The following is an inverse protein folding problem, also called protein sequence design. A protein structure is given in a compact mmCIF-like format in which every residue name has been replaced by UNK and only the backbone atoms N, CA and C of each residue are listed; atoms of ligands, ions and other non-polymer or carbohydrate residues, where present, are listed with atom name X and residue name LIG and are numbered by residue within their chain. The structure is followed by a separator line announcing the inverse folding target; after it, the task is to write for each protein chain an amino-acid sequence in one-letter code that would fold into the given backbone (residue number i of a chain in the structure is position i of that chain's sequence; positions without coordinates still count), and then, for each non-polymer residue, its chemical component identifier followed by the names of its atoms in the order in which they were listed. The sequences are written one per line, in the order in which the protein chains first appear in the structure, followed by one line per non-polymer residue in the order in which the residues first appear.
data_IF_757316424660
#
_entry.id   IF_757316424660
#
_cell.length_a   1.000
_cell.length_b   1.000
_cell.length_c   1.000
_cell.angle_alpha   90.00
_cell.angle_beta   90.00
_cell.angle_gamma   90.00
#
_symmetry.space_group_name_H-M   'P 1'
#
loop_
_entity.id
_entity.type
_entity.pdbx_description
1 polymer ?
#
# COMPACT_ATOMS: atom_id res chain seq x y z
N UNK A 1 5.28 -5.08 6.29
CA UNK A 1 4.82 -4.87 5.14
C UNK A 1 4.22 -3.57 4.64
N UNK A 2 4.52 -3.52 3.34
CA UNK A 2 3.44 -2.39 2.47
C UNK A 2 3.07 -2.78 1.77
N UNK A 3 1.20 -1.77 2.14
CA UNK A 3 0.13 -1.81 1.54
C UNK A 3 -0.21 -0.10 1.54
N UNK A 4 -1.46 0.21 1.01
CA UNK A 4 -1.77 1.18 1.13
C UNK A 4 -3.47 1.10 1.73
N UNK A 5 -3.86 0.04 2.25
CA UNK A 5 -5.22 -0.35 3.11
C UNK A 5 -6.54 0.31 2.47
N UNK A 6 -6.82 -0.01 1.61
CA UNK A 6 -8.13 1.11 0.83
C UNK A 6 -8.86 0.67 0.85
N UNK A 7 -9.71 -0.89 0.50
CA UNK A 7 -9.98 -2.06 -0.07
C UNK A 7 -10.52 -1.75 1.99
N UNK A 8 -12.11 -2.91 1.62
CA UNK A 8 -12.36 -3.14 3.26
C UNK A 8 -11.79 -4.73 3.37
N UNK A 9 -11.56 -5.33 2.35
CA UNK A 9 -10.56 -6.14 3.37
C UNK A 9 -9.08 -5.92 3.54
N UNK A 10 -8.58 -4.99 3.01
CA UNK A 10 -7.62 -4.55 3.58
C UNK A 10 -7.26 -3.71 4.58
N UNK A 11 -8.54 -3.06 5.29
CA UNK A 11 -8.75 -2.19 6.38
C UNK A 11 -8.48 -3.83 7.55
N UNK A 12 -9.62 -4.22 7.22
CA UNK A 12 -9.58 -5.91 7.91
C UNK A 12 -8.03 -5.99 8.21
N UNK A 13 -7.55 -6.68 7.52
CA UNK A 13 -5.84 -6.68 7.52
C UNK A 13 -4.92 -6.02 8.48
N UNK A 14 -5.08 -4.27 8.10
CA UNK A 14 -4.13 -3.63 9.24
C UNK A 14 -4.46 -3.52 10.30
N UNK A 15 -6.48 -3.92 10.66
CA UNK A 15 -6.56 -3.92 12.07
C UNK A 15 -5.97 -5.15 12.37
N UNK A 16 -5.46 -6.32 12.51
CA UNK A 16 -5.09 -7.63 12.67
C UNK A 16 -3.54 -7.02 12.80
N UNK A 17 -3.30 -6.70 11.67
CA UNK A 17 -1.60 -5.82 11.84
C UNK A 17 -1.64 -5.36 13.14
N UNK A 18 -2.10 -4.53 13.43
CA UNK A 18 -2.16 -3.24 14.20
C UNK A 18 -1.90 -4.06 15.89
N UNK A 19 -2.13 -5.21 15.87
CA UNK A 19 -2.17 -6.14 17.15
C UNK A 19 -1.23 -7.02 17.17
N UNK A 20 -0.56 -7.24 16.21
CA UNK A 20 0.61 -7.88 15.87
C UNK A 20 2.31 -6.79 16.61
N UNK A 21 3.38 -7.25 16.40
CA UNK A 21 4.72 -6.60 16.88
C UNK A 21 5.60 -6.00 15.29
N UNK A 22 5.07 -6.48 14.19
CA UNK A 22 5.71 -5.89 12.88
C UNK A 22 5.82 -4.59 12.53
N UNK A 23 6.55 -4.34 12.01
CA UNK A 23 6.54 -3.25 10.96
C UNK A 23 5.94 -2.86 9.37
N UNK A 24 5.09 -1.51 9.92
CA UNK A 24 4.02 -1.42 8.72
C UNK A 24 4.75 -0.08 7.91
N UNK A 25 4.55 -0.09 6.49
CA UNK A 25 4.46 0.94 5.28
C UNK A 25 3.26 1.20 5.50
N UNK A 26 2.32 2.35 5.74
CA UNK A 26 1.40 2.81 4.89
C UNK A 26 1.62 3.84 3.69
N UNK A 27 1.11 3.66 2.57
CA UNK A 27 1.44 4.08 1.34
C UNK A 27 0.34 4.24 0.92
N UNK A 28 0.16 5.84 1.12
CA UNK A 28 -1.02 7.06 0.99
C UNK A 28 -0.98 7.31 -0.89
N UNK A 29 -2.53 7.16 -1.47
CA UNK A 29 -2.84 7.69 -2.95
C UNK A 29 -3.07 9.23 -2.79
N UNK A 30 -2.70 9.75 -2.02
CA UNK A 30 -2.89 11.44 -1.93
C UNK A 30 -1.74 11.68 -1.17
N UNK A 31 -1.63 13.25 -0.73
CA UNK A 31 -1.02 13.96 -0.36
C UNK A 31 -0.89 13.77 1.21
N UNK A 32 0.31 14.37 2.16
CA UNK A 32 -0.23 14.00 3.88
C UNK A 32 -1.30 14.44 4.27
N UNK A 33 -2.24 14.45 5.46
CA UNK A 33 -2.85 14.37 5.79
C UNK A 33 -3.07 14.37 7.56
N UNK A 34 -3.81 15.02 8.53
CA UNK A 34 -3.72 14.91 10.34
C UNK A 34 -4.04 13.19 10.07
N UNK A 35 -3.02 12.40 11.39
CA UNK A 35 -2.84 10.91 11.31
C UNK A 35 -3.93 10.94 12.16
N UNK A 36 -4.24 9.87 12.02
CA UNK A 36 -5.59 9.39 13.18
C UNK A 36 -4.83 8.80 14.30
N UNK A 37 -5.18 9.22 15.65
CA UNK A 37 -4.31 8.77 16.72
C UNK A 37 -4.22 7.76 16.95
N UNK A 38 -5.00 6.31 16.40
CA UNK A 38 -4.43 5.50 16.66
C UNK A 38 -3.26 4.65 15.23
N UNK A 39 -3.08 5.06 14.77
CA UNK A 39 -1.88 5.17 13.99
C UNK A 39 -0.60 6.36 14.04
N UNK A 40 -0.75 6.80 15.30
CA UNK A 40 0.31 7.77 15.53
C UNK A 40 1.08 7.10 16.58
N UNK A 41 0.14 6.46 17.33
CA UNK A 41 0.55 5.70 18.81
C UNK A 41 1.65 4.44 18.00
N UNK A 42 1.20 3.84 16.54
CA UNK A 42 2.15 2.60 16.18
C UNK A 42 3.86 3.54 15.47
N UNK A 43 3.55 4.68 15.28
CA UNK A 43 4.76 5.69 14.54
C UNK A 43 5.71 5.75 15.92
N UNK A 44 5.30 6.65 16.78
CA UNK A 44 5.83 6.76 17.98
C UNK A 44 6.86 5.04 18.79
N UNK A 45 5.88 4.38 18.44
CA UNK A 45 6.37 3.00 18.63
C UNK A 45 7.00 2.33 17.77
N UNK A 46 7.49 2.94 17.02
CA UNK A 46 8.39 2.68 15.66
C UNK A 46 8.22 1.64 14.67
N UNK A 47 6.62 1.33 15.02
CA UNK A 47 6.45 0.17 14.28
C UNK A 47 5.62 0.80 12.64
N UNK A 48 5.18 1.67 12.53
CA UNK A 48 4.59 2.58 11.70
C UNK A 48 5.34 3.31 10.57
N UNK A 49 5.63 3.29 9.47
CA UNK A 49 6.13 4.49 8.70
C UNK A 49 5.25 4.59 7.48
N UNK A 50 4.29 5.95 7.05
CA UNK A 50 3.51 6.37 6.13
C UNK A 50 4.48 7.37 5.21
N UNK A 51 3.87 6.49 4.18
CA UNK A 51 4.84 7.32 2.78
C UNK A 51 4.11 7.74 1.90
N UNK A 52 4.33 8.66 0.80
CA UNK A 52 3.26 9.32 -0.28
C UNK A 52 4.09 9.99 -1.44
N UNK A 53 4.34 9.32 -2.40
CA UNK A 53 4.82 10.09 -3.06
C UNK A 53 4.45 11.68 -4.05
N UNK A 54 3.04 12.15 -3.13
CA UNK A 54 2.55 13.10 -3.26
C UNK A 54 2.58 14.34 -2.34
N UNK A 55 2.89 16.02 -2.88
CA UNK A 55 2.69 16.87 -2.10
C UNK A 55 1.49 16.83 -1.99
N UNK A 56 1.79 17.83 -0.82
CA UNK A 56 0.66 18.07 0.68
C UNK A 56 -0.68 18.24 -0.33
N UNK A 57 -0.57 19.30 -1.19
CA UNK A 57 -1.65 19.75 -2.17
C UNK A 57 -2.45 18.52 -2.88
N UNK A 58 -2.28 17.54 -3.29
CA UNK A 58 -3.26 16.87 -3.69
C UNK A 58 -4.01 15.98 -2.95
N UNK A 59 -4.91 16.36 -2.40
CA UNK A 59 -6.22 16.16 -1.51
C UNK A 59 -6.90 15.13 -1.89
N UNK A 60 -7.15 14.14 -3.38
CA UNK A 60 -8.14 13.47 -3.68
C UNK A 60 -7.61 11.85 -3.72
N UNK A 61 -7.91 11.22 -3.64
CA UNK A 61 -7.62 9.56 -4.27
C UNK A 61 -8.18 9.47 -5.25
N UNK A 62 -7.56 9.12 -6.42
CA UNK A 62 -8.33 9.42 -7.89
C UNK A 62 -7.75 7.28 -8.25
N UNK A 63 -8.30 7.25 -9.56
CA UNK A 63 -7.39 5.96 -10.46
C UNK A 63 -6.22 6.26 -10.45
N UNK A 64 -5.87 7.55 -10.82
CA UNK A 64 -4.45 7.64 -11.56
C UNK A 64 -3.36 7.70 -9.82
N UNK A 65 -4.05 8.44 -9.07
CA UNK A 65 -3.29 8.51 -7.62
C UNK A 65 -3.16 6.94 -6.73
N UNK A 66 -3.94 6.30 -7.17
CA UNK A 66 -4.06 4.92 -6.54
C UNK A 66 -3.19 3.85 -7.49
N UNK A 67 -2.71 3.88 -8.39
CA UNK A 67 -1.82 3.94 -9.99
C UNK A 67 -0.38 3.91 -9.20
N UNK A 68 -0.32 5.41 -9.37
CA UNK A 68 1.39 6.01 -9.12
C UNK A 68 1.73 5.39 -7.61
N UNK A 69 0.55 5.36 -6.26
CA UNK A 69 0.78 4.36 -5.38
C UNK A 69 1.51 3.17 -5.41
N UNK A 70 0.75 2.78 -6.24
CA UNK A 70 0.35 0.96 -6.50
C UNK A 70 2.81 0.76 -6.76
N UNK A 71 2.31 1.63 -7.81
CA UNK A 71 3.95 1.22 -8.98
C UNK A 71 5.17 1.75 -7.56
N UNK A 72 4.83 2.90 -6.56
CA UNK A 72 5.76 2.90 -5.59
C UNK A 72 5.78 1.70 -5.13
N UNK A 73 4.96 1.34 -4.38
CA UNK A 73 4.81 0.06 -3.64
C UNK A 73 5.29 -1.16 -3.96
N UNK A 74 5.03 -1.45 -5.82
CA UNK A 74 5.76 -2.79 -6.03
C UNK A 74 7.28 -2.40 -6.35
N UNK A 75 8.05 -0.88 -6.42
CA UNK A 75 9.25 -0.46 -6.70
C UNK A 75 9.90 -0.83 -5.21
N UNK A 76 9.10 -0.53 -4.36
CA UNK A 76 10.24 -0.96 -2.61
C UNK A 76 9.66 -2.26 -1.99
N UNK A 77 8.58 -3.10 -2.59
CA UNK A 77 8.96 -4.56 -2.29
C UNK A 77 9.81 -5.41 -2.58
N UNK A 78 10.29 -6.30 -1.85
CA UNK A 78 11.25 -7.45 -1.94
C UNK A 78 10.09 -8.59 -2.58
N UNK A 79 9.71 -8.93 -2.05
CA UNK A 79 8.42 -9.53 -2.32
C UNK A 79 7.28 -9.23 -2.73
N UNK A 80 5.90 -9.35 -3.63
CA UNK A 80 4.86 -9.17 -3.63
C UNK A 80 3.83 -10.18 -3.48
N UNK A 81 2.38 -9.89 -2.53
CA UNK A 81 1.60 -10.55 -2.69
C UNK A 81 0.22 -10.02 -3.18
N UNK A 82 -0.39 -10.76 -4.24
CA UNK A 82 -1.76 -10.05 -4.81
C UNK A 82 -2.46 -10.54 -4.86
N UNK A 83 -3.91 -10.12 -3.84
CA UNK A 83 -4.83 -11.37 -3.02
C UNK A 83 -5.67 -11.43 -4.09
N UNK A 84 -6.27 -10.21 -5.26
CA UNK A 84 -6.81 -10.36 -6.33
C UNK A 84 -6.80 -9.00 -7.08
N UNK A 85 -6.67 -9.53 -8.47
CA UNK A 85 -6.12 -8.57 -8.99
C UNK A 85 -7.23 -8.78 -10.69
N UNK A 86 -8.29 -7.90 -11.17
CA UNK A 86 -9.09 -8.59 -12.23
C UNK A 86 -8.68 -8.40 -13.34
N UNK A 87 -8.49 -9.64 -14.10
CA UNK A 87 -7.90 -9.35 -15.58
C UNK A 87 -8.42 -8.45 -16.27
N UNK A 88 -7.15 -7.99 -16.85
CA UNK A 88 -7.30 -6.33 -17.53
C UNK A 88 -7.30 -5.25 -16.65
N UNK A 89 -7.78 -5.09 -15.41
CA UNK A 89 -7.75 -4.16 -14.55
C UNK A 89 -6.24 -4.03 -14.56
N UNK A 90 -6.75 -2.32 -14.15
CA UNK A 90 -4.68 -1.60 -14.15
C UNK A 90 -4.19 -2.25 -12.77
N UNK A 91 -4.30 -3.03 -11.73
CA UNK A 91 -3.61 -3.75 -10.40
C UNK A 91 -2.74 -4.87 -11.98
N UNK A 92 -3.36 -5.63 -12.25
CA UNK A 92 -3.07 -6.79 -13.15
C UNK A 92 -2.34 -6.33 -14.32
N UNK A 93 -2.51 -5.45 -14.92
CA UNK A 93 -1.00 -5.00 -16.01
C UNK A 93 -0.05 -4.47 -15.40
N UNK A 94 -0.31 -3.82 -13.98
CA UNK A 94 1.16 -3.55 -13.24
C UNK A 94 1.74 -4.48 -12.52
N UNK A 95 1.12 -5.53 -12.29
CA UNK A 95 1.97 -6.78 -12.19
C UNK A 95 2.51 -7.56 -13.03
N UNK A 96 1.61 -7.47 -14.37
CA UNK A 96 2.18 -7.99 -15.02
C UNK A 96 3.96 -7.70 -15.61
N UNK A 97 3.63 -6.07 -15.45
CA UNK A 97 4.52 -4.98 -16.06
C UNK A 97 5.83 -5.93 -14.82
N UNK A 98 5.63 -5.67 -13.57
CA UNK A 98 6.86 -5.95 -12.58
C UNK A 98 7.21 -7.44 -12.45
N UNK A 99 6.67 -8.46 -13.15
CA UNK A 99 7.04 -9.97 -13.20
C UNK A 99 8.29 -9.45 -14.16
N UNK A 100 7.99 -9.01 -15.18
CA UNK A 100 8.89 -9.26 -15.87
C UNK A 100 10.35 -8.49 -15.33
N UNK A 101 10.51 -7.50 -14.68
CA UNK A 101 11.74 -7.29 -13.41
C UNK A 101 12.61 -7.76 -13.07
N UNK A 102 11.71 -9.22 -12.54
CA UNK A 102 12.52 -9.97 -11.80
C UNK A 102 11.79 -10.36 -10.14
N UNK A 103 11.48 -9.17 -10.05
CA UNK A 103 10.65 -9.70 -8.35
C UNK A 103 10.09 -11.15 -8.27
N UNK A 104 10.17 -11.50 -7.14
CA UNK A 104 9.01 -12.53 -6.90
C UNK A 104 7.34 -11.88 -6.24
N UNK A 105 6.67 -12.51 -8.16
CA UNK A 105 5.18 -12.06 -7.52
C UNK A 105 3.88 -13.55 -7.18
N UNK A 106 3.83 -13.71 -5.93
CA UNK A 106 2.59 -14.49 -5.41
C UNK A 106 0.82 -14.09 -5.70
N UNK A 107 0.36 -14.25 -6.24
CA UNK A 107 -0.91 -15.06 -6.46
C UNK A 107 -1.95 -15.72 -5.50
N UNK A 108 -2.83 -15.09 -4.60
CA UNK A 108 -3.64 -15.35 -3.95
C UNK A 108 -4.72 -15.89 -4.49
N UNK A 109 -5.57 -15.87 -5.70
CA UNK A 109 -6.76 -15.94 -6.31
C UNK A 109 -6.54 -16.02 -7.72
#
# INVERSE_FOLDING_TARGET
MISGFHSDIEKDVLYFLLKGNQPIILALARGFKDIEPHLRRQIEKNRMLIITPFEETVKRVTAETAGLRNRLMLELADEIVVAYAGKGGSLDKLVSETMTSGKIVRMLG
#
